data_IF_973426310930
#
_entry.id   IF_973426310930
#
_cell.length_a   1.000
_cell.length_b   1.000
_cell.length_c   1.000
_cell.angle_alpha   90.00
_cell.angle_beta   90.00
_cell.angle_gamma   90.00
#
_symmetry.space_group_name_H-M   'P 1'
#
loop_
_entity.id
_entity.type
_entity.pdbx_description
1 polymer ?
#
# COMPACT_ATOMS: atom_id res chain seq x y z
N UNK A 1 1.41 31.28 -18.48
CA UNK A 1 2.32 30.82 -17.65
C UNK A 1 2.30 29.42 -17.21
N UNK A 2 3.05 28.42 -17.21
CA UNK A 2 3.06 27.08 -16.88
C UNK A 2 4.16 27.36 -16.12
N UNK A 3 3.52 26.85 -14.26
CA UNK A 3 3.91 27.37 -13.13
C UNK A 3 5.11 26.16 -12.92
N UNK A 4 5.73 26.01 -11.88
CA UNK A 4 6.73 25.18 -11.60
C UNK A 4 6.20 23.78 -10.88
N UNK A 5 6.63 22.98 -11.14
CA UNK A 5 6.58 21.54 -11.13
C UNK A 5 7.56 20.76 -10.63
N UNK A 6 7.17 20.49 -9.23
CA UNK A 6 8.03 19.22 -8.63
C UNK A 6 7.98 17.93 -8.33
N UNK A 7 8.50 17.54 -9.56
CA UNK A 7 8.30 15.88 -9.46
C UNK A 7 8.91 15.19 -8.13
N UNK A 8 8.57 14.38 -7.73
CA UNK A 8 9.48 13.51 -7.03
C UNK A 8 9.27 14.18 -5.85
N UNK A 9 8.81 14.61 -5.41
CA UNK A 9 8.48 15.59 -3.92
C UNK A 9 8.24 15.11 -2.73
N UNK A 10 7.76 14.03 -2.91
CA UNK A 10 6.77 13.35 -1.88
C UNK A 10 8.20 12.22 -1.21
N UNK A 11 8.78 11.31 -2.43
CA UNK A 11 9.85 10.69 -2.20
C UNK A 11 11.09 11.26 -1.49
N UNK A 12 11.39 12.35 -2.19
CA UNK A 12 12.37 13.54 -0.86
C UNK A 12 12.52 13.95 -0.07
N UNK A 13 10.91 14.66 0.17
CA UNK A 13 10.72 15.16 1.44
C UNK A 13 10.13 13.76 2.64
N UNK A 14 10.11 12.83 2.23
CA UNK A 14 9.67 12.09 3.56
C UNK A 14 11.39 11.59 3.73
N UNK A 15 12.37 11.58 2.96
CA UNK A 15 13.78 11.10 3.36
C UNK A 15 14.45 12.63 3.77
N UNK A 16 13.88 13.75 4.23
CA UNK A 16 14.21 14.37 4.71
C UNK A 16 13.93 14.90 6.43
N UNK A 17 12.53 14.02 6.60
CA UNK A 17 12.31 13.90 7.68
C UNK A 17 12.32 13.50 8.74
N UNK A 18 13.65 12.64 8.69
CA UNK A 18 14.33 12.75 10.12
C UNK A 18 15.41 13.52 9.99
N UNK A 19 15.89 13.96 9.38
CA UNK A 19 17.04 15.02 9.46
C UNK A 19 16.21 15.89 10.22
N UNK A 20 14.90 16.58 9.60
CA UNK A 20 14.35 17.67 10.51
C UNK A 20 13.92 17.58 11.57
N UNK A 21 13.64 16.50 11.79
CA UNK A 21 13.20 16.00 13.26
C UNK A 21 14.64 15.95 14.10
N UNK A 22 15.80 15.73 13.57
CA UNK A 22 16.88 15.50 14.45
C UNK A 22 16.98 17.06 15.08
N UNK A 23 16.95 17.97 13.84
CA UNK A 23 17.26 19.36 14.16
C UNK A 23 16.58 19.99 14.74
N UNK A 24 15.60 19.52 14.86
CA UNK A 24 14.11 20.64 15.68
C UNK A 24 14.39 19.90 16.94
N UNK A 25 14.98 19.12 17.59
CA UNK A 25 14.88 18.16 18.94
C UNK A 25 13.65 16.86 18.82
N UNK A 26 12.97 16.77 18.13
CA UNK A 26 11.65 15.65 18.32
C UNK A 26 11.70 14.49 18.30
N UNK A 27 11.02 13.89 18.54
CA UNK A 27 11.24 12.51 19.29
C UNK A 27 11.03 11.60 17.95
N UNK A 28 12.58 10.84 17.86
CA UNK A 28 12.69 10.15 16.51
C UNK A 28 11.90 8.64 16.76
N UNK A 29 10.66 8.57 17.01
CA UNK A 29 9.90 7.06 17.97
C UNK A 29 9.10 7.12 16.55
N UNK A 30 7.71 6.62 16.68
CA UNK A 30 6.56 6.37 16.00
C UNK A 30 6.31 7.50 15.26
N UNK A 31 6.06 8.68 15.56
CA UNK A 31 5.87 9.98 15.40
C UNK A 31 6.63 10.43 14.04
N UNK A 32 7.63 10.39 14.45
CA UNK A 32 8.61 10.34 12.82
C UNK A 32 8.32 10.04 11.65
N UNK A 33 7.95 8.32 11.67
CA UNK A 33 7.75 7.64 10.76
C UNK A 33 6.51 7.95 9.98
N UNK A 34 5.23 8.14 11.39
CA UNK A 34 4.30 9.14 11.07
C UNK A 34 3.91 9.77 9.82
N UNK A 35 4.91 10.96 10.32
CA UNK A 35 5.09 12.36 9.22
C UNK A 35 6.12 12.02 7.98
N UNK A 36 6.63 11.55 8.08
CA UNK A 36 7.42 10.31 6.77
C UNK A 36 6.82 10.18 5.96
N UNK A 37 5.97 8.74 6.31
CA UNK A 37 4.63 8.28 5.69
C UNK A 37 3.71 9.59 4.95
N UNK A 38 3.13 10.08 5.91
CA UNK A 38 2.19 11.11 5.37
C UNK A 38 2.88 12.07 4.06
N UNK A 39 3.81 12.37 4.55
CA UNK A 39 4.53 12.78 3.33
C UNK A 39 4.76 12.60 2.22
N UNK A 40 5.41 10.87 2.13
CA UNK A 40 5.41 10.25 1.46
C UNK A 40 4.03 9.76 0.52
N UNK A 41 3.23 10.04 1.11
CA UNK A 41 1.53 9.33 0.51
C UNK A 41 0.36 10.36 0.25
N UNK A 42 0.86 12.12 0.46
CA UNK A 42 -0.51 12.76 0.10
C UNK A 42 -0.73 13.18 -1.12
N UNK A 43 0.50 12.67 -2.30
CA UNK A 43 -0.20 12.73 -3.26
C UNK A 43 -1.07 11.65 -4.22
N UNK A 44 -1.28 10.66 -3.30
CA UNK A 44 -1.80 9.18 -3.84
C UNK A 44 -3.52 9.37 -3.67
N UNK A 45 -3.91 9.97 -2.69
CA UNK A 45 -5.36 10.38 -2.75
C UNK A 45 -6.24 11.20 -3.76
N UNK A 46 -5.10 12.05 -3.94
CA UNK A 46 -5.75 12.82 -4.70
C UNK A 46 -5.34 12.66 -6.79
N UNK A 47 -4.64 11.78 -6.88
CA UNK A 47 -4.38 10.81 -8.15
C UNK A 47 -5.50 9.86 -8.23
N UNK A 48 -5.87 9.57 -6.92
CA UNK A 48 -7.12 8.39 -7.11
C UNK A 48 -8.57 8.91 -7.23
N UNK A 49 -8.81 10.34 -7.29
CA UNK A 49 -9.68 11.23 -7.40
C UNK A 49 -10.44 11.53 -9.15
N UNK A 50 -9.27 10.81 -9.99
CA UNK A 50 -9.37 10.66 -11.38
C UNK A 50 -10.32 9.47 -11.87
N UNK A 51 -11.10 9.77 -13.18
CA UNK A 51 -12.18 9.06 -13.63
C UNK A 51 -10.65 7.43 -13.77
N UNK A 52 -11.59 5.93 -13.51
CA UNK A 52 -10.46 5.58 -14.29
C UNK A 52 -9.85 4.52 -13.14
N UNK A 53 -9.75 4.88 -11.87
CA UNK A 53 -9.24 4.10 -11.09
C UNK A 53 -9.76 2.78 -10.52
N UNK A 54 -8.44 1.73 -10.35
CA UNK A 54 -8.31 0.17 -10.32
C UNK A 54 -8.38 -0.09 -8.89
N UNK A 55 -9.06 -1.60 -8.26
CA UNK A 55 -8.88 -1.57 -7.30
C UNK A 55 -7.65 -2.10 -6.59
N UNK A 56 -6.88 -2.27 -7.55
CA UNK A 56 -5.11 -2.75 -7.10
C UNK A 56 -4.59 -1.14 -6.59
N UNK A 57 -5.05 -0.09 -7.27
CA UNK A 57 -4.22 1.09 -6.69
C UNK A 57 -4.95 1.17 -5.22
N UNK A 58 -6.05 1.12 -5.00
CA UNK A 58 -6.71 1.41 -3.80
C UNK A 58 -6.09 0.32 -2.97
N UNK A 59 -5.97 -1.03 -2.85
CA UNK A 59 -5.61 -1.64 -2.25
C UNK A 59 -4.41 -1.76 -1.96
N UNK A 60 -3.17 -0.98 -3.21
CA UNK A 60 -1.79 -0.29 -3.05
C UNK A 60 -1.89 0.77 -1.59
N UNK A 61 -2.69 1.58 -1.66
CA UNK A 61 -2.92 2.39 -0.62
C UNK A 61 -3.00 2.31 0.29
N UNK A 62 -4.08 1.37 0.81
CA UNK A 62 -4.68 0.77 1.85
C UNK A 62 -3.57 0.13 2.84
N UNK A 63 -2.32 -0.55 2.13
CA UNK A 63 -1.50 -1.72 2.38
C UNK A 63 -0.37 -0.80 2.61
N UNK A 64 -0.24 0.47 2.16
CA UNK A 64 0.82 1.16 2.61
C UNK A 64 0.61 2.53 3.76
N UNK A 65 -0.57 3.02 3.51
CA UNK A 65 -0.95 3.72 4.30
C UNK A 65 -1.40 2.67 5.89
N UNK A 66 -1.96 1.70 6.16
CA UNK A 66 -2.25 0.93 7.22
C UNK A 66 -3.72 1.76 7.69
N UNK A 67 -3.05 1.80 9.71
CA UNK A 67 -4.10 2.09 9.89
C UNK A 67 -4.25 3.95 9.73
N UNK A 68 -3.11 4.41 9.10
CA UNK A 68 -3.16 6.59 8.67
C UNK A 68 -3.44 6.43 7.77
N UNK A 69 -4.40 5.54 7.61
CA UNK A 69 -5.53 5.76 5.95
C UNK A 69 -6.25 7.39 5.99
N UNK A 70 -7.01 6.98 7.13
CA UNK A 70 -8.03 8.35 7.68
C UNK A 70 -7.50 9.43 7.72
N UNK A 71 -6.02 9.85 8.60
CA UNK A 71 -5.22 10.24 8.65
C UNK A 71 -4.69 11.22 7.27
N UNK A 72 -4.39 9.99 6.62
CA UNK A 72 -3.43 10.56 5.34
C UNK A 72 -5.05 11.31 4.36
N UNK A 73 -5.98 10.53 4.17
CA UNK A 73 -7.25 11.33 3.22
C UNK A 73 -7.54 12.71 4.01
N UNK A 74 -7.98 12.87 5.35
CA UNK A 74 -7.55 14.32 6.29
C UNK A 74 -6.43 15.24 5.80
N UNK A 75 -5.51 14.98 5.79
CA UNK A 75 -4.19 15.92 5.12
C UNK A 75 -4.57 16.27 3.60
N UNK A 76 -5.15 15.19 3.18
CA UNK A 76 -5.47 15.61 1.44
C UNK A 76 -6.30 16.87 1.30
N UNK A 77 -7.58 16.27 1.71
CA UNK A 77 -8.63 17.02 1.97
C UNK A 77 -8.74 18.28 2.61
N UNK A 78 -7.13 18.40 3.50
CA UNK A 78 -6.88 19.79 3.96
C UNK A 78 -6.26 20.77 3.24
N UNK A 79 -6.33 20.48 2.06
CA UNK A 79 -4.74 20.78 0.49
C UNK A 79 -5.56 21.38 -0.41
N UNK A 80 -7.10 21.10 0.11
CA UNK A 80 -8.20 22.18 -0.99
C UNK A 80 -8.31 23.22 -0.65
N UNK A 81 -7.44 24.12 -1.35
CA UNK A 81 -7.17 25.89 -0.52
C UNK A 81 -8.04 26.68 -1.52
N UNK A 82 -8.58 26.07 -2.65
CA UNK A 82 -9.37 26.78 -3.45
C UNK A 82 -10.21 27.50 -2.74
N UNK A 83 -10.80 28.99 -3.43
CA UNK A 83 -11.52 29.75 -3.00
C UNK A 83 -13.23 29.51 -3.94
N UNK A 84 -12.68 28.93 -5.09
CA UNK A 84 -13.55 28.59 -5.92
C UNK A 84 -14.82 27.54 -5.07
N UNK A 85 -15.90 27.49 -4.71
CA UNK A 85 -17.02 27.11 -4.43
C UNK A 85 -17.73 25.61 -5.32
N UNK A 86 -17.40 25.60 -6.71
CA UNK A 86 -17.95 24.77 -7.41
C UNK A 86 -17.00 23.66 -6.95
N UNK A 87 -15.52 24.34 -7.11
CA UNK A 87 -14.44 23.25 -7.56
C UNK A 87 -14.39 22.52 -6.07
N UNK A 88 -14.12 23.05 -5.03
CA UNK A 88 -14.64 22.21 -3.91
C UNK A 88 -15.42 21.59 -3.57
N UNK A 89 -16.77 22.11 -4.55
CA UNK A 89 -18.09 20.88 -3.96
C UNK A 89 -17.25 19.93 -5.04
N UNK A 90 -16.84 19.64 -6.19
CA UNK A 90 -16.18 18.72 -6.78
C UNK A 90 -15.18 18.09 -6.11
N UNK A 91 -14.28 18.40 -5.57
CA UNK A 91 -13.61 17.80 -4.84
C UNK A 91 -13.76 16.93 -3.95
N UNK A 92 -14.42 17.68 -3.03
CA UNK A 92 -15.07 16.96 -1.95
C UNK A 92 -16.15 15.44 -2.06
N UNK A 93 -16.84 15.64 -3.53
CA UNK A 93 -17.05 14.74 -4.16
C UNK A 93 -16.21 13.52 -4.42
N UNK A 94 -15.20 13.94 -5.07
CA UNK A 94 -14.03 13.14 -5.61
C UNK A 94 -13.49 12.16 -4.58
N UNK A 95 -13.44 12.98 -2.94
CA UNK A 95 -12.59 12.21 -2.13
C UNK A 95 -13.38 11.25 -1.64
N UNK A 96 -14.74 11.72 -1.50
CA UNK A 96 -15.94 11.04 -0.66
C UNK A 96 -16.42 9.48 -1.85
N UNK A 97 -16.21 9.61 -2.90
CA UNK A 97 -16.18 8.44 -3.37
C UNK A 97 -14.43 7.43 -3.58
N UNK A 98 -13.17 8.00 -3.40
CA UNK A 98 -12.61 7.67 -3.14
C UNK A 98 -12.18 6.80 -1.56
N UNK A 99 -13.24 7.40 -0.54
CA UNK A 99 -13.59 6.77 0.72
C UNK A 99 -14.65 5.57 1.15
N UNK A 100 -15.37 6.02 0.13
CA UNK A 100 -16.41 4.28 -0.67
C UNK A 100 -15.56 3.26 -1.39
N UNK A 101 -14.61 3.16 -2.04
CA UNK A 101 -13.74 2.69 -2.61
C UNK A 101 -12.97 1.49 -1.42
N UNK A 102 -12.05 2.94 -0.64
CA UNK A 102 -11.45 2.02 0.09
C UNK A 102 -12.28 1.08 1.62
N UNK A 103 -13.36 1.69 1.42
CA UNK A 103 -14.30 0.92 2.64
C UNK A 103 -14.58 -0.65 1.68
N UNK A 104 -15.51 -0.18 0.64
CA UNK A 104 -15.53 -1.30 0.11
C UNK A 104 -14.70 -2.28 -0.49
N UNK A 105 -13.41 -1.71 -0.59
CA UNK A 105 -11.89 -2.92 -0.54
C UNK A 105 -11.64 -3.11 0.45
N UNK A 106 -11.67 -2.72 1.74
CA UNK A 106 -11.23 -2.84 3.08
C UNK A 106 -12.47 -3.99 3.63
N UNK A 107 -13.67 -4.16 3.33
CA UNK A 107 -14.46 -5.15 4.02
C UNK A 107 -14.45 -6.39 3.10
N UNK A 108 -14.02 -5.98 1.91
CA UNK A 108 -14.00 -7.49 1.03
C UNK A 108 -13.03 -8.31 1.34
N UNK A 109 -11.48 -7.19 1.40
CA UNK A 109 -9.88 -8.03 0.95
C UNK A 109 -9.05 -7.82 2.56
N UNK A 110 -9.64 -6.84 3.91
CA UNK A 110 -8.83 -6.94 4.81
C UNK A 110 -7.74 -6.45 4.80
N UNK A 111 -6.77 -5.24 4.07
CA UNK A 111 -5.81 -5.27 3.46
C UNK A 111 -5.02 -4.11 4.73
N UNK A 112 -5.83 -3.32 5.22
CA UNK A 112 -4.95 -2.47 6.43
C UNK A 112 -4.15 -3.90 7.15
N UNK A 113 -4.49 -4.43 7.62
CA UNK A 113 -4.18 -5.51 8.41
C UNK A 113 -3.29 -6.79 7.79
N UNK A 114 -2.89 -6.62 6.66
CA UNK A 114 -2.73 -7.56 5.41
C UNK A 114 -1.33 -8.92 6.65
N UNK A 115 -2.32 -10.08 6.63
CA UNK A 115 -1.62 -10.97 6.82
C UNK A 115 -1.39 -11.73 5.68
N UNK A 116 0.08 -12.16 5.46
CA UNK A 116 -0.10 -13.23 4.74
C UNK A 116 -0.39 -14.43 4.62
N UNK A 117 -1.60 -15.19 3.33
CA UNK A 117 -2.62 -16.08 3.49
C UNK A 117 -1.54 -17.10 4.28
N UNK A 118 -0.51 -17.66 3.57
CA UNK A 118 0.88 -18.59 3.46
C UNK A 118 1.52 -18.06 4.19
N UNK A 119 2.31 -18.81 5.44
CA UNK A 119 3.20 -18.41 6.27
C UNK A 119 4.96 -18.92 5.74
N UNK A 120 5.80 -18.33 6.21
CA UNK A 120 6.93 -18.98 5.67
C UNK A 120 7.74 -20.50 6.13
N UNK A 121 6.99 -20.58 7.50
CA UNK A 121 7.01 -21.29 7.72
C UNK A 121 6.80 -22.88 6.79
N UNK A 122 5.14 -22.68 6.81
CA UNK A 122 4.59 -23.70 5.52
C UNK A 122 4.91 -23.55 3.78
N UNK A 123 5.53 -22.71 3.48
CA UNK A 123 6.63 -22.82 2.11
C UNK A 123 8.12 -23.43 2.39
N UNK A 124 9.02 -23.28 3.63
CA UNK A 124 10.06 -24.15 3.94
C UNK A 124 9.35 -25.67 3.91
N UNK A 125 8.31 -26.00 4.88
CA UNK A 125 7.89 -27.05 4.89
C UNK A 125 7.39 -28.25 3.70
N UNK A 126 6.75 -27.85 3.01
CA UNK A 126 6.00 -27.94 1.57
C UNK A 126 7.24 -28.39 0.64
N UNK A 127 8.26 -27.16 0.49
CA UNK A 127 9.68 -27.44 -0.31
C UNK A 127 10.93 -27.88 -0.02
N UNK A 128 10.61 -28.64 1.85
CA UNK A 128 11.88 -28.76 2.34
C UNK A 128 13.32 -27.81 2.10
N UNK A 129 12.95 -26.40 1.90
CA UNK A 129 13.58 -25.87 2.39
C UNK A 129 14.33 -24.72 3.60
N UNK A 130 15.22 -24.72 3.58
CA UNK A 130 15.75 -23.20 4.84
C UNK A 130 15.33 -22.06 4.56
N UNK A 131 15.32 -21.18 5.49
CA UNK A 131 15.05 -20.06 5.68
C UNK A 131 16.06 -19.26 4.66
N UNK A 132 15.42 -18.68 3.52
CA UNK A 132 16.35 -17.97 2.46
C UNK A 132 15.87 -17.11 1.27
N UNK A 133 16.36 -17.21 0.47
CA UNK A 133 15.83 -16.02 -1.09
C UNK A 133 14.75 -16.34 -1.53
N UNK A 134 14.56 -18.20 -1.91
CA UNK A 134 13.33 -18.68 -2.79
C UNK A 134 12.15 -18.30 -1.83
N UNK A 135 12.13 -18.63 -0.36
CA UNK A 135 11.22 -18.19 0.39
C UNK A 135 10.91 -16.75 0.24
N UNK A 136 11.63 -15.92 0.58
CA UNK A 136 11.01 -14.67 -0.17
C UNK A 136 10.56 -13.77 -1.26
N UNK A 137 10.92 -14.75 -2.27
CA UNK A 137 10.30 -14.49 -3.38
C UNK A 137 9.00 -15.19 -4.12
N UNK A 138 8.62 -16.22 -3.24
CA UNK A 138 7.12 -16.92 -2.97
C UNK A 138 6.46 -15.81 -2.40
N UNK A 139 6.97 -15.80 -1.04
CA UNK A 139 6.34 -14.57 -0.34
C UNK A 139 5.49 -13.28 -0.91
N UNK A 140 6.57 -12.91 -1.82
CA UNK A 140 6.33 -11.46 -1.89
C UNK A 140 5.34 -11.92 -3.43
N UNK A 141 5.92 -12.68 -4.00
CA UNK A 141 4.85 -13.27 -5.36
C UNK A 141 3.35 -13.00 -4.60
N UNK A 142 3.26 -13.93 -3.94
CA UNK A 142 1.47 -14.24 -3.22
C UNK A 142 1.05 -13.03 -2.95
N UNK A 143 1.78 -11.91 -2.00
CA UNK A 143 1.84 -10.43 -1.92
C UNK A 143 1.13 -9.71 -3.22
N UNK A 144 2.03 -9.11 -3.97
CA UNK A 144 1.76 -8.62 -5.05
C UNK A 144 0.38 -9.17 -5.95
N UNK A 145 0.16 -10.43 -5.86
CA UNK A 145 -0.74 -10.66 -6.79
C UNK A 145 -1.96 -10.55 -5.77
N UNK A 146 -1.92 -10.02 -4.79
CA UNK A 146 -3.27 -9.86 -4.36
C UNK A 146 -3.15 -8.82 -4.17
N UNK A 147 -2.36 -7.92 -4.15
CA UNK A 147 -2.03 -6.65 -4.59
C UNK A 147 -2.51 -6.07 -5.54
N UNK A 148 -2.24 -6.63 -6.56
CA UNK A 148 -2.36 -6.89 -8.06
C UNK A 148 -3.87 -6.94 -8.37
N UNK A 149 -4.57 -8.30 -7.85
CA UNK A 149 -6.17 -8.61 -7.85
C UNK A 149 -6.41 -10.09 -8.58
N UNK A 150 -4.33 -10.80 -8.76
CA UNK A 150 -4.67 -11.37 -9.28
C UNK A 150 -4.75 -12.73 -9.08
N UNK A 151 -5.24 -12.82 -7.59
CA UNK A 151 -6.42 -13.80 -6.90
C UNK A 151 -6.66 -13.18 -5.66
N UNK A 152 -7.35 -13.78 -4.94
CA UNK A 152 -8.04 -13.27 -3.93
C UNK A 152 -7.29 -13.29 -2.46
N UNK A 153 -6.95 -12.69 -1.16
CA UNK A 153 -6.94 -12.50 -0.15
C UNK A 153 -7.37 -13.93 1.03
N UNK A 154 -7.01 -15.49 0.20
CA UNK A 154 -7.42 -16.30 0.49
C UNK A 154 -6.67 -16.91 1.05
N UNK A 155 -6.37 -18.34 1.52
CA UNK A 155 -5.37 -19.79 2.17
C UNK A 155 -5.55 -20.56 0.63
N UNK A 156 -6.58 -20.95 0.31
CA UNK A 156 -7.02 -21.86 -0.98
C UNK A 156 -6.08 -21.11 -2.45
N UNK A 157 -6.11 -19.79 -2.71
CA UNK A 157 -6.03 -19.24 -3.91
C UNK A 157 -4.35 -18.83 -3.56
N UNK A 158 -3.79 -18.32 -2.54
CA UNK A 158 -2.68 -18.64 -2.06
C UNK A 158 -1.56 -19.76 -1.78
N UNK A 159 -2.06 -20.63 -1.35
CA UNK A 159 -1.64 -22.17 -1.44
C UNK A 159 -1.24 -22.52 -3.15
N UNK A 160 -2.56 -22.29 -4.05
CA UNK A 160 -2.10 -22.79 -5.36
C UNK A 160 -1.20 -22.05 -5.97
N UNK A 161 -1.06 -21.15 -5.90
CA UNK A 161 -0.04 -20.00 -6.28
C UNK A 161 1.28 -19.69 -5.72
N UNK A 162 1.11 -20.32 -4.70
CA UNK A 162 2.79 -20.78 -3.12
C UNK A 162 3.18 -22.00 -4.58
N UNK A 163 2.55 -23.39 -4.64
CA UNK A 163 3.12 -24.14 -5.33
C UNK A 163 3.18 -24.08 -6.38
N UNK A 164 2.30 -23.55 -7.67
CA UNK A 164 2.62 -23.27 -9.01
C UNK A 164 3.97 -22.24 -9.19
N UNK A 165 4.16 -21.37 -8.27
CA UNK A 165 5.59 -20.52 -7.79
C UNK A 165 6.43 -21.41 -7.56
N UNK A 166 6.73 -22.08 -6.82
CA UNK A 166 7.93 -23.33 -6.41
C UNK A 166 8.07 -24.02 -7.03
N UNK A 167 7.41 -24.79 -8.42
CA UNK A 167 7.66 -25.12 -9.33
C UNK A 167 8.59 -24.39 -10.64
N UNK A 168 8.09 -23.37 -10.65
CA UNK A 168 8.72 -22.56 -11.44
C UNK A 168 10.09 -22.26 -11.05
N UNK A 169 10.63 -22.08 -9.93
CA UNK A 169 11.77 -22.06 -9.26
C UNK A 169 12.44 -23.07 -9.28
N UNK A 170 11.86 -24.49 -9.85
CA UNK A 170 12.38 -25.62 -9.69
C UNK A 170 12.64 -26.76 -8.63
N UNK A 171 11.52 -26.03 -7.35
CA UNK A 171 11.55 -26.54 -6.14
C UNK A 171 10.41 -27.61 -6.43
N UNK A 172 11.01 -28.34 -5.54
CA UNK A 172 10.11 -30.14 -5.15
C UNK A 172 8.99 -30.25 -4.09
N UNK A 173 8.11 -30.61 -4.46
CA UNK A 173 6.78 -30.80 -3.00
C UNK A 173 7.44 -31.62 -2.76
N UNK A 174 8.08 -31.85 -1.39
CA UNK A 174 8.28 -33.24 -0.38
C UNK A 174 6.76 -34.07 -0.22
N UNK A 175 7.19 -35.05 -0.49
CA UNK A 175 5.93 -35.84 -0.91
C UNK A 175 5.57 -36.39 -2.14
N UNK A 176 6.42 -35.93 -3.38
CA UNK A 176 6.14 -36.30 -4.46
C UNK A 176 7.51 -36.91 -5.24
#
# INVERSE_FOLDING_TARGET
KQGWTFHGHEALGARMVPKIFKRLSLPLDHKMHFVAKMVELHLRPISLTKENVTDSAIRRLLFDAGDDIDNLMLLCEADITTKNRLKIKQYRENFEMVRQKLKSVEEHDHIRNFQPPVTGDEIMRTFNLKPGREVGIIKNHIRESILDGIIQNDYANAKELMLKKGLELGLKVNGK
#
